data_IF_510322928941
#
_entry.id   IF_510322928941
#
_cell.length_a   1.000
_cell.length_b   1.000
_cell.length_c   1.000
_cell.angle_alpha   90.00
_cell.angle_beta   90.00
_cell.angle_gamma   90.00
#
_symmetry.space_group_name_H-M   'P 1'
#
loop_
_entity.id
_entity.type
_entity.pdbx_description
1 polymer ?
#
# COMPACT_ATOMS: atom_id res chain seq x y z
N UNK A 1 -16.82 -1.67 -17.75
CA UNK A 1 -15.36 -1.05 -17.65
C UNK A 1 -14.53 -1.15 -16.35
N UNK A 2 -12.91 -1.41 -16.39
CA UNK A 2 -12.45 -1.42 -15.51
C UNK A 2 -12.41 -0.61 -14.28
N UNK A 3 -12.35 -0.81 -13.11
CA UNK A 3 -12.38 0.39 -11.80
C UNK A 3 -11.27 1.09 -11.83
N UNK A 4 -11.58 2.27 -11.99
CA UNK A 4 -10.42 3.26 -11.46
C UNK A 4 -9.95 3.07 -9.72
N UNK A 5 -9.00 3.47 -9.25
CA UNK A 5 -8.52 3.94 -7.87
C UNK A 5 -9.52 4.59 -7.02
N UNK A 6 -9.56 5.35 -7.23
CA UNK A 6 -11.18 5.81 -6.57
C UNK A 6 -11.94 5.27 -6.15
N UNK A 7 -12.59 4.54 -6.87
CA UNK A 7 -14.08 3.61 -6.94
C UNK A 7 -13.31 2.15 -6.02
N UNK A 8 -12.20 1.88 -6.40
CA UNK A 8 -11.69 0.96 -5.45
C UNK A 8 -11.52 1.22 -4.04
N UNK A 9 -10.87 2.31 -3.86
CA UNK A 9 -10.90 3.00 -2.43
C UNK A 9 -12.11 2.84 -1.59
N UNK A 10 -12.94 3.85 -2.43
CA UNK A 10 -14.26 3.82 -1.68
C UNK A 10 -14.88 2.78 -1.52
N UNK A 11 -14.98 1.58 -2.37
CA UNK A 11 -15.19 0.33 -2.07
C UNK A 11 -14.93 0.15 -0.87
N UNK A 12 -13.64 -0.61 -0.76
CA UNK A 12 -13.16 -0.74 0.62
C UNK A 12 -13.21 -0.32 1.68
N UNK A 13 -13.14 1.60 1.72
CA UNK A 13 -14.13 2.40 3.17
C UNK A 13 -15.30 1.88 3.53
N UNK A 14 -16.09 1.65 1.96
CA UNK A 14 -17.71 0.99 2.97
C UNK A 14 -17.55 -0.32 3.72
N UNK A 15 -16.65 -1.32 2.59
CA UNK A 15 -16.43 -2.64 3.59
C UNK A 15 -15.90 -2.65 5.02
N UNK A 16 -15.16 -1.79 4.75
CA UNK A 16 -14.70 -1.35 6.20
C UNK A 16 -15.77 -0.54 7.55
N UNK A 17 -16.11 0.44 7.03
CA UNK A 17 -17.49 0.95 7.52
C UNK A 17 -18.26 -0.18 8.14
N UNK A 18 -19.11 -1.03 6.91
CA UNK A 18 -19.96 -2.47 7.41
C UNK A 18 -19.06 -3.26 8.05
N UNK A 19 -18.09 -3.75 8.40
CA UNK A 19 -17.48 -4.38 9.29
C UNK A 19 -16.96 -3.89 10.90
N UNK A 20 -17.63 -2.82 11.06
CA UNK A 20 -17.38 -1.82 12.16
C UNK A 20 -15.46 -1.72 12.72
N UNK A 21 -14.73 -1.62 11.32
CA UNK A 21 -13.52 -1.17 11.35
C UNK A 21 -12.97 0.06 11.79
N UNK A 22 -14.20 0.82 11.70
CA UNK A 22 -13.87 2.35 12.20
C UNK A 22 -13.67 2.30 13.84
N UNK A 23 -14.22 1.23 14.27
CA UNK A 23 -14.49 1.65 16.08
C UNK A 23 -13.12 0.55 16.42
N UNK A 24 -12.44 -0.20 15.75
CA UNK A 24 -11.27 -0.80 16.14
C UNK A 24 -10.08 -0.05 16.57
N UNK A 25 -9.35 -0.07 17.29
CA UNK A 25 -8.06 0.56 17.46
C UNK A 25 -7.43 0.18 16.24
N UNK A 26 -6.67 1.42 16.05
CA UNK A 26 -6.17 1.95 14.50
C UNK A 26 -4.65 1.34 14.56
N UNK A 27 -3.78 0.77 16.06
CA UNK A 27 -2.63 0.08 16.37
C UNK A 27 -2.15 -1.16 15.91
N UNK A 28 -3.48 -2.03 16.12
CA UNK A 28 -4.16 -3.09 15.54
C UNK A 28 -3.70 -3.67 14.42
N UNK A 29 -4.58 -2.18 13.52
CA UNK A 29 -4.74 -2.37 12.07
C UNK A 29 -3.21 -2.34 11.56
N UNK A 30 -2.49 -1.55 12.44
CA UNK A 30 -1.32 -1.01 11.85
C UNK A 30 0.10 -1.97 11.91
N UNK A 31 -0.54 -2.95 13.00
CA UNK A 31 0.17 -4.84 12.83
C UNK A 31 -0.57 -5.31 11.49
N UNK A 32 -1.53 -5.23 11.20
CA UNK A 32 -2.17 -5.96 9.90
C UNK A 32 -1.16 -5.09 8.68
N UNK A 33 -1.34 -4.20 8.34
CA UNK A 33 -0.23 -3.20 7.33
C UNK A 33 0.88 -3.64 7.42
N UNK A 34 1.55 -4.12 8.57
CA UNK A 34 3.10 -5.07 8.66
C UNK A 34 2.85 -6.53 8.48
N UNK A 35 1.79 -7.01 8.27
CA UNK A 35 1.77 -8.55 8.35
C UNK A 35 1.80 -8.43 6.51
N UNK A 36 0.99 -7.82 6.13
CA UNK A 36 0.42 -7.69 4.56
C UNK A 36 1.61 -7.26 3.58
N UNK A 37 2.18 -6.47 4.53
CA UNK A 37 3.65 -6.10 3.24
C UNK A 37 4.40 -6.79 3.80
N UNK A 38 4.59 -7.52 4.90
CA UNK A 38 5.18 -8.73 4.77
C UNK A 38 5.50 -9.79 3.78
N UNK A 39 3.78 -10.42 3.65
CA UNK A 39 4.03 -11.26 2.34
C UNK A 39 4.50 -10.75 0.85
N UNK A 40 4.42 -9.61 0.74
CA UNK A 40 5.50 -8.72 -0.71
C UNK A 40 6.54 -9.69 -1.02
N UNK A 41 7.41 -9.77 0.58
CA UNK A 41 8.89 -9.97 0.61
C UNK A 41 8.73 -11.77 0.48
N UNK A 42 7.68 -11.90 1.78
CA UNK A 42 8.23 -13.57 1.23
C UNK A 42 7.74 -14.18 -0.25
N UNK A 43 6.54 -13.45 -1.18
CA UNK A 43 6.61 -13.85 -2.45
C UNK A 43 8.02 -13.76 -3.29
N UNK A 44 8.33 -12.64 -2.98
CA UNK A 44 10.04 -12.06 -3.65
C UNK A 44 11.04 -12.95 -3.72
N UNK A 45 11.00 -13.25 -2.26
CA UNK A 45 12.43 -14.31 -1.67
C UNK A 45 12.30 -15.41 -1.84
N UNK A 46 11.02 -15.66 -2.18
CA UNK A 46 10.96 -17.15 -2.09
C UNK A 46 9.80 -17.84 -2.66
N UNK A 47 9.83 -17.19 -3.92
CA UNK A 47 8.57 -17.74 -5.12
C UNK A 47 8.37 -18.79 -5.34
N UNK A 48 9.46 -19.92 -4.73
CA UNK A 48 9.25 -21.76 -5.32
C UNK A 48 8.18 -22.10 -3.89
N UNK A 49 7.69 -20.90 -3.02
CA UNK A 49 6.49 -21.77 -1.94
C UNK A 49 5.10 -21.24 -2.69
N UNK A 50 5.31 -20.72 -3.53
CA UNK A 50 3.67 -20.57 -4.56
C UNK A 50 3.34 -20.88 -5.57
N UNK A 51 2.23 -21.88 -6.11
CA UNK A 51 1.79 -22.26 -7.47
C UNK A 51 2.59 -21.44 -8.60
N UNK A 52 1.73 -19.98 -7.86
CA UNK A 52 1.06 -18.93 -9.00
C UNK A 52 1.87 -17.60 -7.88
N UNK A 53 3.18 -17.17 -8.11
CA UNK A 53 4.15 -16.46 -7.76
C UNK A 53 3.63 -14.87 -7.95
N UNK A 54 3.18 -14.77 -9.19
CA UNK A 54 2.55 -13.75 -10.27
C UNK A 54 1.37 -13.41 -9.61
N UNK A 55 0.29 -14.39 -9.11
CA UNK A 55 -1.17 -13.93 -8.75
C UNK A 55 -1.04 -13.39 -7.07
N UNK A 56 0.11 -14.56 -6.68
CA UNK A 56 0.34 -13.99 -5.00
C UNK A 56 0.86 -12.63 -5.01
N UNK A 57 1.89 -12.30 -5.75
CA UNK A 57 2.18 -10.91 -5.50
C UNK A 57 1.16 -9.55 -5.74
N UNK A 58 0.32 -10.57 -7.04
CA UNK A 58 -1.03 -9.32 -7.02
C UNK A 58 -1.92 -9.03 -5.88
N UNK A 59 -2.12 -10.33 -5.06
CA UNK A 59 -2.97 -10.85 -3.41
C UNK A 59 -2.01 -9.90 -2.50
N UNK A 60 -1.10 -10.04 -2.18
CA UNK A 60 -0.08 -9.46 -1.55
C UNK A 60 0.00 -7.83 -1.65
N UNK A 61 -0.10 -7.51 -2.88
CA UNK A 61 0.19 -5.85 -2.73
C UNK A 61 -1.31 -5.43 -2.95
N UNK A 62 -2.20 -6.06 -3.29
CA UNK A 62 -3.72 -5.35 -3.09
C UNK A 62 -3.91 -5.83 -1.91
N UNK A 63 -3.55 -6.66 -0.58
CA UNK A 63 -3.76 -6.39 0.65
C UNK A 63 -3.26 -5.55 1.35
N UNK A 64 -1.57 -5.16 0.66
CA UNK A 64 -1.55 -3.96 1.72
C UNK A 64 -2.11 -2.92 1.46
N UNK A 65 -2.60 -2.54 0.38
CA UNK A 65 -3.23 -1.32 0.37
C UNK A 65 -4.68 -1.57 0.85
N UNK A 66 -5.53 -2.57 1.10
CA UNK A 66 -6.68 -2.61 1.61
C UNK A 66 -6.01 -1.74 2.77
N UNK A 67 -5.31 -2.23 3.32
CA UNK A 67 -4.88 -2.29 5.24
C UNK A 67 -4.84 -1.40 5.18
N UNK A 68 -4.09 -0.31 4.31
CA UNK A 68 -3.61 1.44 4.10
C UNK A 68 -4.90 2.13 4.40
N UNK A 69 -5.60 1.67 3.38
CA UNK A 69 -6.74 2.30 3.21
C UNK A 69 -7.53 2.29 4.47
N UNK A 70 -7.87 0.98 5.07
CA UNK A 70 -8.67 0.96 6.06
C UNK A 70 -7.70 1.62 7.66
N UNK A 71 -6.71 1.46 7.49
CA UNK A 71 -5.52 2.51 8.39
C UNK A 71 -6.21 4.26 8.36
N UNK A 72 -5.93 4.59 7.13
CA UNK A 72 -5.82 6.02 6.74
C UNK A 72 -7.35 6.10 7.02
N UNK A 73 -8.59 5.61 6.87
CA UNK A 73 -9.83 5.61 7.28
C UNK A 73 -9.89 5.56 9.10
N UNK A 74 -9.55 4.46 9.35
CA UNK A 74 -9.72 4.65 10.99
C UNK A 74 -8.78 5.74 11.74
N UNK A 75 -8.28 6.82 11.09
CA UNK A 75 -7.25 7.64 11.43
C UNK A 75 -8.41 9.19 10.87
N UNK A 76 -9.29 8.97 9.98
CA UNK A 76 -10.02 10.05 9.35
C UNK A 76 -8.92 10.70 8.80
N UNK A 77 -8.33 9.90 7.73
CA UNK A 77 -7.57 10.88 7.06
C UNK A 77 -7.79 9.91 5.22
N UNK A 78 -8.00 10.92 4.33
CA UNK A 78 -8.22 10.01 2.59
C UNK A 78 -6.58 10.09 2.74
N UNK A 79 -6.67 8.64 1.37
CA UNK A 79 -5.48 8.03 1.43
C UNK A 79 -5.13 8.78 0.37
N UNK A 80 -5.65 9.36 -0.95
CA UNK A 80 -5.34 10.41 -1.91
C UNK A 80 -4.74 11.46 -1.66
N UNK A 81 -5.07 12.42 -0.66
CA UNK A 81 -4.53 13.63 -0.08
C UNK A 81 -3.41 12.89 0.89
N UNK A 82 -3.44 12.25 1.29
CA UNK A 82 -1.64 11.55 1.96
C UNK A 82 -0.88 11.34 1.01
N UNK A 83 -1.52 10.82 -0.48
CA UNK A 83 -0.42 10.35 -1.55
C UNK A 83 -0.10 11.68 -2.36
N UNK A 84 -1.25 12.64 -2.41
CA UNK A 84 -0.89 13.90 -2.82
C UNK A 84 0.78 14.80 -2.15
N UNK A 85 0.48 14.77 -0.51
CA UNK A 85 1.33 15.45 0.39
C UNK A 85 2.79 14.10 -0.12
N UNK A 86 2.69 13.29 -0.04
CA UNK A 86 3.73 12.29 -0.77
C UNK A 86 4.54 12.60 -2.10
N UNK A 87 3.57 12.55 -2.70
CA UNK A 87 4.29 13.05 -4.39
C UNK A 87 4.38 14.56 -4.36
N UNK A 88 4.32 15.53 -4.26
CA UNK A 88 4.46 16.65 -4.01
C UNK A 88 6.00 16.64 -3.25
N UNK A 89 6.58 16.06 -2.55
CA UNK A 89 8.01 15.51 -1.82
C UNK A 89 8.74 14.81 -2.73
N UNK A 90 8.25 14.35 -3.83
CA UNK A 90 9.14 13.98 -5.21
C UNK A 90 9.11 14.12 -6.27
N UNK A 91 8.01 14.54 -6.70
CA UNK A 91 7.95 15.21 -8.02
C UNK A 91 8.91 16.10 -8.72
N UNK A 92 9.76 16.66 -7.79
CA UNK A 92 10.67 18.03 -8.29
C UNK A 92 12.42 16.61 -8.03
N UNK A 93 12.43 15.90 -7.64
CA UNK A 93 13.39 15.05 -7.14
C UNK A 93 14.30 14.87 -8.38
N UNK A 94 15.85 15.11 -8.36
CA UNK A 94 16.99 14.84 -9.43
C UNK A 94 17.56 14.00 -9.09
N UNK A 95 18.01 13.23 -10.01
CA UNK A 95 18.79 11.91 -9.63
C UNK A 95 18.78 11.31 -11.17
N UNK A 96 19.72 9.74 -10.27
CA UNK A 96 19.98 8.56 -10.93
C UNK A 96 19.84 7.31 -10.84
N UNK A 97 19.28 6.09 -11.70
CA UNK A 97 19.50 4.78 -11.10
C UNK A 97 20.85 4.71 -11.11
N UNK A 98 21.64 3.89 -9.55
CA UNK A 98 22.79 3.40 -9.97
C UNK A 98 22.48 1.98 -9.27
N UNK A 99 23.06 1.26 -9.88
CA UNK A 99 23.09 -0.34 -9.21
C UNK A 99 21.64 -0.40 -8.76
N UNK A 100 20.88 -0.21 -9.41
CA UNK A 100 19.28 -0.48 -8.60
C UNK A 100 18.88 0.27 -7.54
N UNK A 101 19.40 1.15 -7.61
CA UNK A 101 18.97 1.81 -6.68
C UNK A 101 18.78 3.56 -6.93
N UNK A 102 17.78 4.01 -7.20
CA UNK A 102 17.35 6.09 -7.21
C UNK A 102 18.90 6.44 -6.21
N UNK A 103 19.65 7.17 -6.68
CA UNK A 103 20.20 8.01 -6.09
C UNK A 103 19.92 9.70 -6.37
N UNK A 104 19.77 10.28 -5.59
CA UNK A 104 19.46 11.69 -6.25
C UNK A 104 20.89 12.12 -6.47
N UNK A 105 20.59 13.81 -6.76
CA UNK A 105 21.57 14.26 -7.76
C UNK A 105 22.70 14.61 -6.44
N UNK A 106 22.24 15.33 -5.21
CA UNK A 106 22.59 15.49 -4.26
C UNK A 106 23.74 14.44 -3.38
N UNK A 107 23.49 13.36 -3.65
CA UNK A 107 24.92 12.26 -3.25
C UNK A 107 25.38 11.38 -4.28
N UNK A 108 25.60 12.25 -5.36
CA UNK A 108 25.89 11.40 -6.66
C UNK A 108 27.84 11.98 -6.23
#
# INVERSE_FOLDING_TARGET
MAKNFEELKNMVVCWAFEKNLHLADPKIQWMRVTEEVGEIQDVLLKPTKFENPERALKDALGDSLVTLIVLAYQLRLDLVDCLEVAYDEIKDRKGRMVNGTFVKEEDL
#
